data_IF_508282890964
#
_entry.id   IF_508282890964
#
_cell.length_a   1.000
_cell.length_b   1.000
_cell.length_c   1.000
_cell.angle_alpha   90.00
_cell.angle_beta   90.00
_cell.angle_gamma   90.00
#
_symmetry.space_group_name_H-M   'P 1'
#
loop_
_entity.id
_entity.type
_entity.pdbx_description
1 polymer ?
#
# COMPACT_ATOMS: atom_id res chain seq x y z
N UNK A 1 -23.74 1.71 5.39
CA UNK A 1 -22.84 1.49 4.31
C UNK A 1 -22.36 -0.62 5.49
N UNK A 2 -22.69 -1.48 5.12
CA UNK A 2 -22.31 -2.76 6.06
C UNK A 2 -21.07 -2.75 6.05
N UNK A 3 -20.21 -3.75 7.39
CA UNK A 3 -19.17 -4.10 7.19
C UNK A 3 -19.47 -4.96 6.56
N UNK A 4 -18.26 -5.85 6.20
CA UNK A 4 -18.27 -7.17 5.14
C UNK A 4 -18.51 -8.20 6.40
N UNK A 5 -19.31 -8.66 6.57
CA UNK A 5 -19.71 -9.59 7.92
C UNK A 5 -18.59 -10.67 7.90
N UNK A 6 -18.27 -11.14 6.77
CA UNK A 6 -16.96 -11.77 6.81
C UNK A 6 -15.86 -12.05 7.74
N UNK A 7 -15.85 -10.37 7.76
CA UNK A 7 -14.65 -9.54 8.85
C UNK A 7 -14.79 -9.20 10.11
N UNK A 8 -16.36 -9.80 10.36
CA UNK A 8 -16.33 -9.44 11.83
C UNK A 8 -17.19 -11.18 12.68
N UNK A 9 -17.06 -11.56 11.65
CA UNK A 9 -17.23 -13.33 12.04
C UNK A 9 -16.51 -14.26 12.84
N UNK A 10 -15.58 -13.77 12.82
CA UNK A 10 -14.18 -14.46 13.68
C UNK A 10 -14.13 -13.75 15.41
N UNK A 11 -15.05 -12.50 14.91
CA UNK A 11 -14.54 -11.99 16.34
C UNK A 11 -15.55 -11.98 17.33
N UNK A 12 -15.37 -11.66 18.55
CA UNK A 12 -16.70 -11.49 19.30
C UNK A 12 -17.47 -10.31 19.56
N UNK A 13 -18.43 -10.26 20.00
CA UNK A 13 -19.47 -9.65 19.53
C UNK A 13 -19.20 -7.99 20.24
N UNK A 14 -18.43 -7.89 21.06
CA UNK A 14 -17.45 -6.69 21.43
C UNK A 14 -17.02 -5.97 20.75
N UNK A 15 -15.99 -6.73 20.03
CA UNK A 15 -15.05 -6.87 19.11
C UNK A 15 -15.54 -6.40 18.28
N UNK A 16 -16.51 -6.74 17.42
CA UNK A 16 -17.39 -6.42 16.13
C UNK A 16 -18.04 -5.32 16.38
N UNK A 17 -18.53 -5.05 17.29
CA UNK A 17 -19.06 -3.40 17.64
C UNK A 17 -17.85 -1.99 17.57
N UNK A 18 -16.93 -2.70 17.74
CA UNK A 18 -15.94 -2.01 17.93
C UNK A 18 -15.37 -1.49 16.86
N UNK A 19 -15.09 -2.80 15.63
CA UNK A 19 -14.39 -2.78 14.56
C UNK A 19 -15.63 -1.80 14.01
N UNK A 20 -16.87 -2.28 14.10
CA UNK A 20 -17.38 -1.51 13.19
C UNK A 20 -17.74 0.02 13.42
N UNK A 21 -17.72 0.28 14.86
CA UNK A 21 -17.41 2.13 15.01
C UNK A 21 -16.35 2.56 14.40
N UNK A 22 -14.93 1.95 14.43
CA UNK A 22 -13.85 2.07 13.79
C UNK A 22 -13.80 2.78 12.21
N UNK A 23 -14.40 1.89 11.62
CA UNK A 23 -14.71 1.86 9.76
C UNK A 23 -15.49 2.58 9.92
N UNK A 24 -17.30 3.19 10.42
CA UNK A 24 -17.93 4.31 10.45
C UNK A 24 -17.97 5.07 10.67
N UNK A 25 -16.14 5.86 11.67
CA UNK A 25 -16.10 6.93 12.06
C UNK A 25 -14.97 7.48 10.99
N UNK A 26 -14.68 6.45 10.17
CA UNK A 26 -13.91 6.73 8.86
C UNK A 26 -12.48 6.24 8.87
N UNK A 27 -11.62 5.05 8.87
CA UNK A 27 -10.50 5.33 8.40
C UNK A 27 -9.78 5.90 7.12
N UNK A 28 -9.14 6.42 7.50
CA UNK A 28 -8.40 7.36 6.40
C UNK A 28 -6.67 7.78 7.06
N UNK A 29 -5.74 7.04 5.40
CA UNK A 29 -4.70 8.09 5.49
C UNK A 29 -4.55 9.05 5.03
N UNK A 30 -4.27 10.37 5.87
CA UNK A 30 -3.81 10.99 5.53
C UNK A 30 -3.55 11.26 3.99
N UNK A 31 -3.24 11.66 3.32
CA UNK A 31 -2.91 11.96 1.74
C UNK A 31 -1.72 13.21 2.06
N UNK A 32 -0.88 13.25 1.66
CA UNK A 32 0.54 13.70 1.07
C UNK A 32 0.13 15.00 0.72
N UNK A 33 0.57 16.06 1.52
CA UNK A 33 -0.04 17.52 1.25
C UNK A 33 0.79 17.88 -0.29
N UNK A 34 2.27 16.88 -0.78
CA UNK A 34 2.87 17.66 -1.73
C UNK A 34 1.72 16.81 -2.87
N UNK A 35 1.69 15.64 -2.97
CA UNK A 35 0.74 15.06 -4.12
C UNK A 35 -0.68 15.52 -4.06
N UNK A 36 -1.23 16.01 -3.20
CA UNK A 36 -2.41 16.78 -3.30
C UNK A 36 -2.02 18.29 -3.76
N UNK A 37 -1.08 19.04 -3.52
CA UNK A 37 -0.67 20.03 -4.36
C UNK A 37 -0.35 20.12 -5.80
N UNK A 38 0.24 19.18 -6.03
CA UNK A 38 0.40 19.12 -7.63
C UNK A 38 -0.53 18.49 -8.14
N UNK A 39 -1.47 17.46 -7.64
CA UNK A 39 -2.64 17.38 -8.22
C UNK A 39 -3.72 18.66 -8.46
N UNK A 40 -3.63 19.14 -7.91
CA UNK A 40 -4.62 20.63 -7.73
C UNK A 40 -3.82 21.52 -8.56
N UNK A 41 -3.04 21.42 -8.85
CA UNK A 41 -2.37 22.36 -9.91
C UNK A 41 -2.27 21.77 -10.93
N UNK A 42 -1.85 20.22 -11.25
CA UNK A 42 -2.33 19.26 -13.11
C UNK A 42 -3.77 19.76 -13.42
N UNK A 43 -4.83 19.55 -12.37
CA UNK A 43 -6.05 19.98 -12.76
C UNK A 43 -6.34 21.53 -13.23
N UNK A 44 -6.02 22.65 -12.13
CA UNK A 44 -5.80 23.76 -13.10
C UNK A 44 -5.18 24.29 -13.64
N UNK A 45 -4.43 23.37 -14.29
CA UNK A 45 -3.11 23.75 -15.67
C UNK A 45 -4.54 23.19 -16.74
N UNK A 46 -5.73 22.35 -16.69
CA UNK A 46 -6.44 22.14 -17.94
C UNK A 46 -5.64 20.61 -18.86
N UNK A 47 -4.49 20.55 -18.95
CA UNK A 47 -4.00 19.98 -19.70
C UNK A 47 -3.40 18.59 -18.99
N UNK A 48 -4.39 17.75 -19.07
CA UNK A 48 -3.87 16.44 -18.23
C UNK A 48 -4.92 15.76 -18.84
N UNK A 49 -3.42 14.48 -19.17
CA UNK A 49 -4.44 13.36 -19.58
C UNK A 49 -4.64 12.30 -18.33
N UNK A 50 -5.78 11.43 -18.88
CA UNK A 50 -6.49 10.61 -17.65
C UNK A 50 -5.21 9.37 -17.05
N UNK A 51 -4.17 9.41 -17.84
CA UNK A 51 -3.07 8.71 -17.34
C UNK A 51 -1.96 9.27 -16.55
N UNK A 52 -1.99 10.25 -16.46
CA UNK A 52 -1.25 11.20 -15.89
C UNK A 52 -2.27 11.61 -14.82
N UNK A 53 -2.83 11.36 -14.37
CA UNK A 53 -3.87 11.92 -13.34
C UNK A 53 -3.76 10.69 -12.31
N UNK A 54 -3.75 9.48 -13.01
CA UNK A 54 -4.09 8.30 -12.68
C UNK A 54 -2.96 7.61 -11.80
N UNK A 55 -2.00 7.73 -12.73
CA UNK A 55 -0.25 7.88 -11.85
C UNK A 55 -0.31 8.81 -10.80
N UNK A 56 -0.68 10.28 -11.41
CA UNK A 56 -0.06 10.96 -9.68
C UNK A 56 -1.18 10.63 -8.90
N UNK A 57 -1.93 10.32 -8.84
CA UNK A 57 -3.16 9.79 -7.58
C UNK A 57 -2.41 8.39 -7.20
N UNK A 58 -2.25 7.25 -7.94
CA UNK A 58 -1.61 6.38 -7.47
C UNK A 58 -0.23 6.35 -6.24
N UNK A 59 0.90 7.43 -6.43
CA UNK A 59 1.61 7.76 -5.41
C UNK A 59 1.10 8.20 -4.44
N UNK A 60 -0.02 8.36 -4.01
CA UNK A 60 -0.47 8.08 -2.19
C UNK A 60 -1.65 7.31 -2.19
N UNK A 61 -1.76 6.33 -1.33
CA UNK A 61 -1.99 5.83 -0.66
C UNK A 61 -3.78 5.75 0.13
N UNK A 62 -3.43 7.13 0.44
CA UNK A 62 -4.47 8.11 0.63
C UNK A 62 -5.90 8.17 -0.12
N UNK A 63 -5.39 8.91 -0.98
CA UNK A 63 -5.94 9.54 -2.22
C UNK A 63 -6.66 7.86 -3.18
N UNK A 64 -5.70 6.74 -3.21
CA UNK A 64 -5.99 5.48 -3.97
C UNK A 64 -6.97 5.31 -2.87
N UNK A 65 -7.22 4.79 -1.49
CA UNK A 65 -8.04 4.35 -1.35
C UNK A 65 -9.31 4.88 -0.95
N UNK A 66 -9.42 6.43 -1.22
CA UNK A 66 -10.50 6.92 -1.69
C UNK A 66 -11.29 6.82 -2.62
N UNK A 67 -10.36 6.76 -3.86
CA UNK A 67 -10.91 6.01 -5.32
C UNK A 67 -11.61 4.88 -5.11
N UNK A 68 -10.71 3.90 -4.56
CA UNK A 68 -11.21 2.58 -4.17
C UNK A 68 -12.80 2.26 -3.64
N UNK A 69 -12.42 3.05 -2.44
CA UNK A 69 -13.85 3.47 -1.25
C UNK A 69 -15.13 3.72 -2.09
N UNK A 70 -14.81 5.00 -3.29
CA UNK A 70 -15.80 5.45 -4.02
C UNK A 70 -16.53 4.61 -5.48
N UNK A 71 -15.47 3.85 -5.77
CA UNK A 71 -16.73 2.49 -6.85
C UNK A 71 -17.12 1.47 -5.89
N UNK A 72 -16.84 1.43 -4.59
CA UNK A 72 -17.53 0.50 -4.19
C UNK A 72 -19.61 1.10 -4.15
N UNK A 73 -19.99 1.88 -4.68
CA UNK A 73 -21.13 2.70 -4.46
C UNK A 73 -21.92 1.70 -5.74
N UNK A 74 -22.99 1.36 -4.90
CA UNK A 74 -24.29 0.46 -6.09
C UNK A 74 -24.06 0.75 -7.46
N UNK A 75 -23.52 2.03 -8.03
CA UNK A 75 -23.86 2.63 -9.27
C UNK A 75 -22.91 1.98 -10.00
N UNK A 76 -21.47 1.68 -9.42
CA UNK A 76 -20.02 0.75 -10.44
C UNK A 76 -20.39 -0.49 -10.23
N UNK A 77 -21.58 -0.68 -9.66
CA UNK A 77 -21.47 -2.75 -9.29
C UNK A 77 -21.15 -3.79 -10.90
N UNK A 78 -21.70 -2.73 -12.13
CA UNK A 78 -21.27 -3.67 -13.49
C UNK A 78 -20.14 -4.10 -13.63
N UNK A 79 -19.31 -2.09 -13.38
CA UNK A 79 -17.65 -2.80 -14.01
C UNK A 79 -16.31 -3.09 -12.89
N UNK A 80 -16.95 -3.72 -11.73
CA UNK A 80 -16.41 -4.68 -10.95
C UNK A 80 -15.60 -5.91 -11.27
N UNK A 81 -14.72 -6.46 -10.69
CA UNK A 81 -13.81 -5.79 -9.93
C UNK A 81 -12.65 -5.06 -10.83
N UNK A 82 -12.24 -3.67 -9.83
CA UNK A 82 -11.27 -3.21 -10.02
C UNK A 82 -9.75 -3.55 -10.05
N UNK A 83 -8.45 -3.21 -10.61
CA UNK A 83 -7.71 -3.60 -9.79
C UNK A 83 -6.28 -2.69 -9.93
N UNK A 84 -6.53 -1.52 -10.65
CA UNK A 84 -5.62 -0.39 -10.97
C UNK A 84 -6.77 1.47 -10.64
N UNK A 85 -6.14 1.94 -10.22
CA UNK A 85 -6.42 3.59 -10.15
C UNK A 85 -6.61 3.80 -11.64
N UNK A 86 -6.29 3.82 -12.94
CA UNK A 86 -6.51 4.07 -14.39
C UNK A 86 -7.89 3.46 -14.52
N UNK A 87 -7.87 2.06 -14.29
CA UNK A 87 -9.49 1.62 -14.63
C UNK A 87 -10.61 2.29 -13.99
N UNK A 88 -10.38 2.82 -12.64
CA UNK A 88 -11.55 3.50 -11.42
C UNK A 88 -11.42 4.85 -12.43
N UNK A 89 -10.33 5.39 -12.85
CA UNK A 89 -10.11 6.63 -13.77
C UNK A 89 -11.50 7.01 -14.79
N UNK A 90 -11.03 5.73 -15.47
CA UNK A 90 -12.04 5.28 -16.96
C UNK A 90 -13.63 5.26 -16.44
N UNK A 91 -13.61 4.56 -15.49
CA UNK A 91 -14.90 4.50 -14.86
C UNK A 91 -15.83 5.74 -14.54
N UNK A 92 -15.23 6.10 -13.47
CA UNK A 92 -15.39 7.50 -12.71
C UNK A 92 -16.02 8.81 -13.74
N UNK A 93 -14.32 8.98 -14.28
CA UNK A 93 -14.77 10.27 -15.23
C UNK A 93 -13.64 11.00 -14.01
N UNK A 94 -12.81 12.24 -15.08
CA UNK A 94 -11.87 12.74 -14.85
C UNK A 94 -12.78 13.67 -13.20
N UNK A 95 -13.93 14.09 -14.00
CA UNK A 95 -14.52 15.07 -13.17
C UNK A 95 -14.68 15.02 -12.11
N UNK A 96 -15.24 13.65 -11.49
CA UNK A 96 -15.17 12.80 -10.40
C UNK A 96 -14.46 12.64 -9.48
N UNK A 97 -13.28 12.12 -10.38
CA UNK A 97 -11.99 12.15 -9.72
C UNK A 97 -11.58 12.95 -8.94
N UNK A 98 -11.65 14.03 -9.96
CA UNK A 98 -10.99 15.87 -8.77
C UNK A 98 -11.79 16.01 -7.64
N UNK A 99 -13.19 15.86 -8.03
CA UNK A 99 -14.15 15.86 -6.45
C UNK A 99 -13.70 15.27 -5.57
N UNK A 100 -13.46 14.04 -5.80
CA UNK A 100 -12.84 12.96 -4.17
C UNK A 100 -11.16 13.99 -4.05
N UNK A 101 -10.82 13.91 -4.74
CA UNK A 101 -9.29 14.71 -4.46
C UNK A 101 -9.61 16.00 -3.50
N UNK A 102 -10.31 16.48 -3.82
CA UNK A 102 -10.44 17.31 -3.50
C UNK A 102 -11.22 17.66 -1.93
N UNK A 103 -12.45 16.97 -2.06
CA UNK A 103 -12.41 16.51 -0.51
C UNK A 103 -11.92 15.80 0.49
N UNK A 104 -11.07 15.08 -0.48
CA UNK A 104 -9.69 14.69 0.65
C UNK A 104 -8.64 15.32 1.18
N UNK A 105 -8.45 16.60 0.02
CA UNK A 105 -8.08 17.46 0.82
C UNK A 105 -8.05 18.11 1.82
N UNK A 106 -9.79 18.44 2.02
CA UNK A 106 -10.15 19.54 2.99
C UNK A 106 -10.54 18.69 4.41
N UNK A 107 -10.13 17.02 4.44
CA UNK A 107 -10.69 16.55 5.23
C UNK A 107 -9.50 15.79 5.89
N UNK A 108 -8.12 15.90 5.34
CA UNK A 108 -6.77 15.81 5.81
C UNK A 108 -6.30 17.28 6.88
N UNK A 109 -6.54 18.57 5.80
CA UNK A 109 -6.40 19.58 6.58
C UNK A 109 -6.94 20.04 7.95
N UNK A 110 -7.85 19.27 8.53
CA UNK A 110 -8.52 18.95 9.97
C UNK A 110 -8.04 18.55 10.64
N UNK A 111 -7.04 17.50 10.10
CA UNK A 111 -6.37 16.27 10.93
C UNK A 111 -5.39 16.58 11.80
N UNK A 112 -4.94 17.71 11.77
CA UNK A 112 -3.57 18.25 12.66
C UNK A 112 -1.91 17.67 13.11
N UNK A 113 -1.42 17.62 12.20
CA UNK A 113 -0.73 16.55 11.80
C UNK A 113 0.57 16.98 12.83
N UNK A 114 0.67 16.21 14.13
CA UNK A 114 1.56 16.28 15.18
C UNK A 114 2.44 15.24 14.50
N UNK A 115 2.29 14.57 13.76
CA UNK A 115 3.56 13.29 13.00
C UNK A 115 3.97 13.61 11.84
N UNK A 116 4.13 14.56 11.39
CA UNK A 116 5.06 15.45 9.71
C UNK A 116 5.82 14.74 9.42
N UNK A 117 6.88 14.33 10.32
CA UNK A 117 8.22 13.82 9.69
C UNK A 117 7.90 11.97 9.66
N UNK A 118 7.27 11.10 10.28
CA UNK A 118 7.06 10.23 10.37
C UNK A 118 6.00 9.69 9.35
N UNK A 119 4.95 10.46 9.32
CA UNK A 119 4.27 10.47 7.70
C UNK A 119 5.19 10.63 6.38
N UNK A 120 5.97 11.73 6.38
CA UNK A 120 6.89 11.78 5.39
C UNK A 120 8.19 10.57 4.88
N UNK A 121 8.49 10.02 5.72
CA UNK A 121 8.95 9.13 5.64
C UNK A 121 8.38 7.58 5.49
N UNK A 122 6.76 7.56 5.85
CA UNK A 122 5.83 6.43 5.00
C UNK A 122 5.65 6.75 4.50
N UNK A 123 5.36 7.60 3.65
CA UNK A 123 4.92 8.14 1.99
C UNK A 123 6.03 7.86 1.00
N UNK A 124 7.56 8.30 1.47
CA UNK A 124 8.74 7.86 0.74
C UNK A 124 8.61 6.52 0.56
N UNK A 125 8.72 5.83 1.65
CA UNK A 125 9.05 4.27 1.19
C UNK A 125 7.24 3.48 0.44
N UNK A 126 6.75 3.87 0.97
CA UNK A 126 5.70 3.45 0.27
C UNK A 126 5.32 3.80 -1.30
N UNK A 127 6.05 5.00 -1.57
CA UNK A 127 6.14 5.10 -2.99
C UNK A 127 7.37 4.58 -3.66
N UNK A 128 8.72 4.43 -2.96
CA UNK A 128 9.65 3.58 -3.07
C UNK A 128 9.27 2.15 -3.66
N UNK A 129 8.92 1.61 -2.70
CA UNK A 129 8.57 0.16 -2.46
C UNK A 129 7.61 -0.34 -4.12
N UNK A 130 6.28 0.73 -3.97
CA UNK A 130 5.46 0.62 -4.82
C UNK A 130 6.11 0.78 -6.55
N UNK A 131 7.18 1.71 -6.87
CA UNK A 131 8.09 1.86 -7.71
C UNK A 131 9.00 0.57 -8.12
N UNK A 132 9.29 0.03 -7.22
CA UNK A 132 10.44 -1.28 -7.12
C UNK A 132 9.60 -2.39 -7.64
N UNK A 133 8.20 -2.79 -6.74
CA UNK A 133 7.26 -3.65 -7.27
C UNK A 133 6.92 -3.79 -8.57
N UNK A 134 6.66 -2.55 -8.79
CA UNK A 134 5.88 -2.11 -10.38
C UNK A 134 7.39 -2.68 -11.34
N UNK A 135 8.61 -2.09 -11.02
CA UNK A 135 9.78 -2.79 -12.06
C UNK A 135 9.78 -4.24 -12.04
N UNK A 136 9.97 -4.48 -10.83
CA UNK A 136 9.67 -5.99 -10.89
C UNK A 136 8.97 -6.50 -11.61
N UNK A 137 8.06 -6.47 -11.17
CA UNK A 137 6.52 -7.12 -12.00
C UNK A 137 6.58 -6.90 -13.08
N UNK A 138 7.46 -5.88 -13.99
CA UNK A 138 7.22 -5.76 -15.23
C UNK A 138 8.44 -6.56 -16.46
N UNK A 139 9.22 -6.47 -15.50
CA UNK A 139 10.37 -7.90 -16.17
C UNK A 139 9.67 -8.94 -15.73
N UNK A 140 9.06 -9.56 -14.82
CA UNK A 140 8.73 -10.72 -14.31
C UNK A 140 7.38 -11.16 -14.95
N UNK A 141 6.55 -10.21 -15.50
CA UNK A 141 4.76 -10.27 -16.11
C UNK A 141 4.84 -11.50 -16.97
N UNK A 142 5.71 -12.05 -17.24
CA UNK A 142 5.47 -13.02 -18.50
C UNK A 142 5.62 -14.59 -17.81
N UNK A 143 6.65 -14.41 -16.47
CA UNK A 143 6.63 -15.74 -15.74
C UNK A 143 5.63 -15.59 -14.45
N UNK A 144 5.35 -14.57 -14.04
CA UNK A 144 4.52 -14.43 -12.64
C UNK A 144 3.19 -14.33 -12.53
N UNK A 145 2.90 -13.33 -14.08
CA UNK A 145 0.91 -13.28 -14.57
C UNK A 145 0.57 -12.40 -13.43
N UNK A 146 1.73 -11.58 -12.84
CA UNK A 146 1.31 -10.58 -11.95
C UNK A 146 1.49 -8.86 -12.97
N UNK A 147 0.66 -8.28 -12.58
CA UNK A 147 0.53 -6.81 -14.12
C UNK A 147 1.47 -5.76 -12.82
N UNK A 148 2.12 -5.09 -13.80
CA UNK A 148 2.75 -4.13 -13.15
C UNK A 148 1.99 -3.12 -12.41
N UNK A 149 0.99 -2.78 -12.71
CA UNK A 149 -0.21 -1.80 -11.89
C UNK A 149 -0.63 -2.56 -10.82
N UNK A 150 -1.04 -3.56 -10.33
CA UNK A 150 -1.22 -4.24 -8.95
C UNK A 150 -0.27 -4.52 -8.44
N UNK A 151 0.98 -4.59 -9.17
CA UNK A 151 2.25 -5.04 -8.23
C UNK A 151 2.60 -3.39 -7.36
N UNK A 152 2.08 -2.50 -8.41
CA UNK A 152 2.21 -0.88 -7.59
C UNK A 152 1.49 -0.74 -6.63
N UNK A 153 0.16 -1.06 -7.38
CA UNK A 153 -0.83 -1.16 -6.08
C UNK A 153 -0.65 -1.80 -4.42
N UNK A 154 -0.22 -2.85 -4.68
CA UNK A 154 0.23 -3.96 -3.45
C UNK A 154 1.26 -2.83 -2.64
N UNK A 155 2.50 -2.37 -3.23
CA UNK A 155 3.59 -1.88 -3.16
C UNK A 155 3.30 -0.77 -2.09
N UNK A 156 2.31 0.64 -2.53
CA UNK A 156 1.78 1.57 -1.96
C UNK A 156 0.68 1.77 -0.45
N UNK A 157 0.38 0.18 -0.62
CA UNK A 157 -0.72 -0.38 0.62
C UNK A 157 0.08 -1.19 1.58
N UNK A 158 1.23 -1.58 0.97
CA UNK A 158 1.90 -2.87 2.18
C UNK A 158 2.03 -2.73 3.45
N UNK A 159 2.31 -1.39 3.88
CA UNK A 159 2.35 -0.92 5.52
C UNK A 159 1.58 0.47 5.57
N UNK A 160 0.17 -0.06 4.64
CA UNK A 160 -1.00 0.96 5.42
C UNK A 160 -1.50 0.89 6.64
N UNK A 161 -1.45 0.02 7.46
CA UNK A 161 -1.47 0.02 8.46
C UNK A 161 -0.77 0.68 9.85
N UNK A 162 0.74 1.20 9.10
CA UNK A 162 1.57 1.63 10.24
C UNK A 162 1.50 2.97 10.08
N UNK A 163 0.24 3.59 9.16
CA UNK A 163 -0.38 4.76 9.49
C UNK A 163 -1.71 5.05 10.20
N UNK A 164 -2.07 4.00 10.40
CA UNK A 164 -3.08 3.79 11.64
C UNK A 164 -2.93 3.95 12.64
N UNK A 165 -1.57 2.67 12.90
CA UNK A 165 -1.24 2.85 14.06
C UNK A 165 -0.87 4.54 14.70
N UNK A 166 0.34 4.91 13.42
CA UNK A 166 0.48 6.14 14.41
C UNK A 166 -0.53 7.29 14.71
N UNK A 167 -1.75 7.19 14.01
CA UNK A 167 -3.40 8.02 14.48
C UNK A 167 -3.82 7.42 15.83
N UNK A 168 -3.53 5.98 16.07
CA UNK A 168 -4.12 5.49 16.97
C UNK A 168 -3.28 5.63 18.54
N UNK A 169 -1.83 5.22 18.13
CA UNK A 169 -0.67 5.39 19.51
C UNK A 169 0.18 6.21 19.22
N UNK A 170 0.04 7.38 20.04
CA UNK A 170 1.15 9.05 20.43
C UNK A 170 2.28 8.44 20.44
N UNK A 171 2.42 6.95 21.19
CA UNK A 171 3.87 6.80 21.28
C UNK A 171 4.93 5.97 20.31
N UNK A 172 3.99 5.59 19.39
CA UNK A 172 4.27 4.56 18.28
C UNK A 172 5.73 5.07 17.43
N UNK A 173 5.72 5.77 16.69
CA UNK A 173 6.86 6.46 16.16
C UNK A 173 8.02 6.89 16.91
N UNK A 174 7.87 6.92 18.25
CA UNK A 174 8.90 7.03 19.33
C UNK A 174 9.81 6.07 19.55
N UNK A 175 8.29 4.80 20.15
CA UNK A 175 8.65 3.57 20.42
C UNK A 175 9.63 2.76 19.36
N UNK A 176 9.42 2.90 18.05
CA UNK A 176 10.22 2.42 16.80
C UNK A 176 10.96 2.94 16.30
N UNK A 177 11.24 4.24 16.68
CA UNK A 177 12.08 5.17 16.07
C UNK A 177 11.63 5.69 14.58
N UNK A 178 10.71 5.71 14.27
CA UNK A 178 10.41 5.80 12.94
C UNK A 178 10.52 7.36 12.07
N UNK A 179 10.77 8.24 13.09
CA UNK A 179 11.55 9.41 12.38
C UNK A 179 13.07 9.61 12.68
N UNK A 180 13.67 8.29 12.87
CA UNK A 180 14.93 8.48 12.52
C UNK A 180 15.09 7.45 11.53
N UNK A 181 16.58 7.78 10.66
CA UNK A 181 16.68 6.95 8.98
C UNK A 181 17.35 5.16 9.78
N UNK A 182 16.74 4.70 8.61
CA UNK A 182 16.82 3.23 8.93
C UNK A 182 16.63 2.30 9.51
N UNK A 183 15.37 3.05 10.50
CA UNK A 183 14.41 2.04 10.97
C UNK A 183 13.18 2.22 10.58
N UNK A 184 12.40 0.87 10.43
CA UNK A 184 11.35 0.04 10.11
C UNK A 184 10.42 -0.02 10.96
N UNK A 185 8.98 -0.07 10.65
CA UNK A 185 8.18 -1.27 11.70
C UNK A 185 8.89 -2.22 11.89
N UNK A 186 8.42 -3.01 13.00
CA UNK A 186 8.67 -4.40 13.20
C UNK A 186 7.74 -5.01 13.73
N UNK A 187 7.02 -6.08 13.24
CA UNK A 187 6.23 -6.92 13.89
C UNK A 187 6.08 -7.15 15.20
N UNK A 188 6.86 -7.74 15.72
CA UNK A 188 7.51 -8.49 17.15
C UNK A 188 7.28 -7.08 18.34
N UNK A 189 8.20 -5.98 17.92
CA UNK A 189 7.97 -4.62 18.50
C UNK A 189 6.49 -4.39 18.72
N UNK A 190 5.32 -4.12 17.72
CA UNK A 190 4.75 -3.87 17.57
C UNK A 190 3.55 -4.92 18.61
N UNK A 191 3.38 -5.94 18.36
CA UNK A 191 2.57 -7.35 18.79
C UNK A 191 3.28 -6.74 20.57
N UNK A 192 4.46 -6.67 20.98
CA UNK A 192 4.93 -6.58 22.08
C UNK A 192 4.43 -5.24 22.90
N UNK A 193 4.31 -4.02 22.54
CA UNK A 193 4.26 -2.76 22.73
C UNK A 193 3.00 -2.18 22.76
N UNK A 194 1.90 -2.85 21.76
CA UNK A 194 0.62 -2.14 21.47
C UNK A 194 -0.56 -3.32 20.83
N UNK A 195 -0.30 -4.28 21.24
CA UNK A 195 -0.93 -5.67 20.95
C UNK A 195 -1.44 -5.45 19.60
N UNK A 196 -0.89 -4.64 18.31
CA UNK A 196 -1.03 -5.13 16.99
C UNK A 196 -0.47 -4.33 16.70
N UNK A 197 0.10 -5.30 15.34
CA UNK A 197 0.76 -5.13 14.00
C UNK A 197 0.19 -4.61 13.07
N UNK A 198 0.94 -4.07 12.35
CA UNK A 198 0.94 -3.29 10.79
C UNK A 198 0.22 -3.95 9.91
N UNK A 199 0.73 -5.67 9.41
CA UNK A 199 0.02 -6.25 8.88
C UNK A 199 -1.44 -6.59 8.79
N UNK A 200 -1.91 -6.65 10.24
CA UNK A 200 -3.18 -7.28 10.44
C UNK A 200 -3.81 -5.90 10.43
N UNK A 201 -3.73 -4.76 11.12
CA UNK A 201 -4.36 -3.34 10.87
C UNK A 201 -4.31 -2.90 9.53
N UNK A 202 -3.18 -3.15 8.52
CA UNK A 202 -3.14 -3.05 7.06
C UNK A 202 -4.51 -3.74 6.39
N UNK A 203 -3.90 -5.50 6.82
CA UNK A 203 -5.42 -6.30 6.04
C UNK A 203 -6.70 -6.38 6.39
N UNK A 204 -6.99 -5.86 7.61
CA UNK A 204 -8.40 -5.01 7.97
C UNK A 204 -8.43 -3.98 7.26
N UNK A 205 -8.13 -3.02 6.77
CA UNK A 205 -8.24 -1.47 5.92
C UNK A 205 -8.28 -1.78 4.85
N UNK A 206 -7.41 -2.74 3.98
CA UNK A 206 -7.69 -3.03 2.73
C UNK A 206 -8.75 -3.76 2.57
N UNK A 207 -8.99 -4.58 3.36
CA UNK A 207 -10.85 -5.10 3.06
C UNK A 207 -11.84 -3.99 3.21
N UNK A 208 -11.39 -3.05 4.05
CA UNK A 208 -12.72 -2.15 4.05
C UNK A 208 -12.46 -1.46 2.95
N UNK A 209 -11.72 -0.78 2.13
CA UNK A 209 -11.69 0.02 0.93
C UNK A 209 -11.77 -1.15 0.15
N UNK A 210 -12.35 -2.45 -0.23
CA UNK A 210 -12.72 -3.04 -0.89
C UNK A 210 -11.45 -3.40 -2.39
N UNK A 211 -9.89 -3.82 -1.79
CA UNK A 211 -9.20 -3.62 -2.70
C UNK A 211 -8.96 -4.97 -3.08
N UNK A 212 -8.70 -5.40 -3.92
CA UNK A 212 -8.65 -6.92 -4.75
C UNK A 212 -8.15 -8.06 -4.01
N UNK A 213 -8.60 -9.45 -3.72
CA UNK A 213 -8.44 -9.95 -2.48
C UNK A 213 -7.13 -10.25 -2.37
N UNK A 214 -5.89 -10.63 -3.46
CA UNK A 214 -4.88 -10.97 -3.58
C UNK A 214 -3.84 -10.28 -2.94
N UNK A 215 -4.17 -8.96 -3.19
CA UNK A 215 -3.54 -7.43 -2.44
C UNK A 215 -3.73 -7.71 -0.97
N UNK A 216 -4.98 -7.75 -0.67
CA UNK A 216 -5.42 -7.53 0.92
C UNK A 216 -4.49 -8.60 1.52
N UNK A 217 -4.45 -9.98 0.79
CA UNK A 217 -3.98 -10.77 1.50
C UNK A 217 -2.23 -10.91 1.54
N UNK A 218 -1.77 -10.04 0.15
CA UNK A 218 0.30 -9.61 0.23
C UNK A 218 -0.10 -8.81 1.36
N UNK A 219 -0.55 -7.81 1.70
CA UNK A 219 -0.66 -6.92 2.68
C UNK A 219 -0.77 -7.63 4.11
N UNK A 220 -1.73 -8.80 4.13
CA UNK A 220 -1.47 -9.56 5.49
C UNK A 220 -0.13 -10.35 5.60
N UNK A 221 0.33 -11.08 4.33
CA UNK A 221 1.28 -11.70 4.49
C UNK A 221 2.85 -11.34 4.10
N UNK A 222 2.61 -9.85 3.85
CA UNK A 222 4.46 -9.31 3.20
C UNK A 222 5.66 -9.57 4.14
N UNK A 223 5.45 -10.47 5.05
CA UNK A 223 6.25 -10.70 6.17
C UNK A 223 6.49 -12.34 6.29
N UNK A 224 6.17 -12.94 5.42
CA UNK A 224 5.33 -14.13 6.04
C UNK A 224 5.08 -15.10 4.53
N UNK A 225 6.04 -15.28 3.82
CA UNK A 225 5.72 -15.95 2.50
C UNK A 225 5.24 -17.31 2.69
N UNK A 226 5.68 -18.12 3.96
CA UNK A 226 5.35 -19.59 3.65
C UNK A 226 3.77 -20.30 4.02
N UNK A 227 3.21 -19.00 4.27
CA UNK A 227 1.64 -19.32 4.48
C UNK A 227 0.56 -19.32 3.82
N UNK A 228 1.24 -19.30 2.64
CA UNK A 228 0.15 -18.89 1.06
C UNK A 228 -0.37 -19.63 0.32
N UNK A 229 -1.11 -20.33 -0.15
CA UNK A 229 -1.63 -21.57 -1.29
C UNK A 229 -2.15 -20.63 -2.39
N UNK A 230 -2.75 -19.63 -2.50
CA UNK A 230 -2.83 -18.95 -3.22
C UNK A 230 -1.61 -18.14 -4.25
N UNK A 231 -1.40 -18.91 -5.54
CA UNK A 231 -0.74 -18.11 -6.29
C UNK A 231 -0.23 -16.76 -6.44
N UNK A 232 -1.36 -15.88 -7.02
CA UNK A 232 -1.00 -14.52 -6.74
C UNK A 232 -0.84 -13.97 -6.10
N UNK A 233 -1.34 -14.07 -4.68
CA UNK A 233 -0.91 -13.27 -3.38
C UNK A 233 0.49 -14.25 -2.96
N UNK A 234 0.71 -15.36 -2.77
CA UNK A 234 2.13 -15.48 -2.87
C UNK A 234 3.41 -15.09 -3.77
N UNK A 235 2.94 -14.76 -4.84
CA UNK A 235 3.90 -14.43 -5.85
C UNK A 235 3.87 -12.33 -5.23
N UNK A 236 2.86 -12.15 -5.60
CA UNK A 236 2.40 -10.54 -5.24
C UNK A 236 3.67 -10.27 -3.77
N UNK A 237 3.30 -11.11 -2.47
CA UNK A 237 4.56 -11.42 -1.73
C UNK A 237 5.73 -11.21 -1.65
N UNK A 238 6.15 -12.13 -2.77
CA UNK A 238 7.44 -12.20 -3.02
C UNK A 238 7.85 -11.18 -3.99
N UNK A 239 6.67 -10.31 -4.81
CA UNK A 239 7.60 -9.18 -5.44
C UNK A 239 7.77 -7.89 -4.41
N UNK A 240 6.92 -7.77 -3.34
CA UNK A 240 7.12 -6.96 -2.34
C UNK A 240 8.27 -7.04 -1.26
N UNK A 241 8.36 -8.25 -1.26
CA UNK A 241 9.90 -8.46 -0.06
C UNK A 241 10.83 -8.60 -0.72
N UNK A 242 11.06 -8.82 -2.62
CA UNK A 242 12.37 -8.28 -3.06
C UNK A 242 12.15 -6.88 -3.10
N UNK A 243 11.27 -5.87 -3.56
CA UNK A 243 10.90 -4.50 -3.56
C UNK A 243 11.36 -4.15 -2.30
N UNK A 244 10.95 -4.03 -1.77
CA UNK A 244 11.79 -3.88 0.14
C UNK A 244 13.02 -4.02 0.54
N UNK A 245 13.71 -5.41 0.19
CA UNK A 245 15.09 -5.55 -0.19
C UNK A 245 15.72 -4.72 -0.65
N UNK A 246 15.46 -4.61 -2.20
CA UNK A 246 16.40 -3.68 -3.13
C UNK A 246 15.78 -1.81 -2.74
N UNK A 247 14.86 -1.97 -1.58
CA UNK A 247 14.81 -0.63 -1.22
C UNK A 247 15.71 0.02 -0.11
N UNK A 248 15.69 -1.48 0.86
CA UNK A 248 16.96 -1.01 2.29
C UNK A 248 18.16 -1.40 1.75
N UNK A 249 18.76 -1.81 0.32
CA UNK A 249 20.06 -2.15 -0.25
C UNK A 249 20.25 -0.73 -0.68
N UNK A 250 19.42 0.13 -1.50
CA UNK A 250 19.56 1.28 -2.04
C UNK A 250 19.68 2.14 -0.78
N UNK A 251 19.03 1.79 0.10
CA UNK A 251 19.03 3.29 1.31
C UNK A 251 20.11 2.91 2.73
N UNK A 252 20.61 1.62 2.13
CA UNK A 252 21.89 1.36 2.72
C UNK A 252 21.34 0.97 4.65
N UNK A 253 20.30 0.44 4.40
CA UNK A 253 19.59 -0.28 5.73
C UNK A 253 19.91 -1.48 5.55
N UNK A 254 20.14 -2.24 6.82
CA UNK A 254 19.29 -4.05 7.07
C UNK A 254 18.11 -4.07 6.14
N UNK A 255 17.90 -4.97 6.47
CA UNK A 255 16.64 -5.92 6.83
C UNK A 255 17.16 -7.48 7.01
N UNK A 256 17.02 -7.39 7.98
CA UNK A 256 17.30 -8.94 8.58
C UNK A 256 16.43 -9.83 8.30
N UNK A 257 15.45 -9.62 7.71
CA UNK A 257 13.93 -11.33 7.16
C UNK A 257 14.64 -11.41 5.70
N UNK A 258 15.37 -10.41 5.41
CA UNK A 258 16.16 -10.93 3.45
C UNK A 258 16.37 -12.38 3.18
N UNK A 259 17.45 -12.40 4.22
CA UNK A 259 18.65 -13.88 4.85
C UNK A 259 17.11 -15.48 4.68
N UNK A 260 16.12 -14.99 5.12
CA UNK A 260 15.14 -16.15 5.83
C UNK A 260 14.56 -16.16 4.60
N UNK A 261 14.10 -15.41 3.61
CA UNK A 261 13.20 -15.28 2.61
C UNK A 261 13.87 -15.45 1.35
N UNK A 262 14.96 -14.85 0.67
CA UNK A 262 15.70 -14.94 -0.08
C UNK A 262 15.26 -15.79 -1.25
N UNK A 263 15.56 -16.92 -0.76
CA UNK A 263 15.57 -18.58 -1.39
C UNK A 263 14.17 -18.80 -2.01
N UNK A 264 12.80 -18.74 -1.17
CA UNK A 264 11.69 -18.61 -1.58
C UNK A 264 10.78 -17.89 -2.92
N UNK A 265 11.50 -16.28 -2.75
CA UNK A 265 11.17 -14.77 -2.97
C UNK A 265 11.99 -15.23 -4.41
N UNK A 266 13.27 -15.95 -4.32
CA UNK A 266 13.81 -15.88 -6.01
C UNK A 266 13.34 -17.18 -6.57
N UNK A 267 12.92 -18.31 -5.92
CA UNK A 267 12.63 -19.50 -6.56
C UNK A 267 11.04 -18.90 -6.91
N UNK A 268 9.78 -18.30 -6.28
CA UNK A 268 8.39 -17.96 -6.57
C UNK A 268 8.47 -16.87 -7.70
N UNK A 269 9.55 -15.96 -7.97
CA UNK A 269 10.09 -14.90 -8.73
C UNK A 269 10.35 -15.77 -10.61
N UNK A 270 11.30 -17.04 -10.25
CA UNK A 270 11.51 -17.48 -11.42
C UNK A 270 12.84 -17.35 -11.68
N UNK A 271 13.85 -16.46 -10.64
CA UNK A 271 15.27 -16.19 -10.63
C UNK A 271 16.12 -17.50 -9.80
N UNK A 272 17.19 -17.44 -10.71
CA UNK A 272 17.52 -18.70 -9.97
C UNK A 272 19.05 -18.01 -9.29
N UNK A 273 19.22 -18.61 -7.95
CA UNK A 273 20.04 -17.26 -6.67
C UNK A 273 20.98 -16.99 -7.39
N UNK A 274 22.07 -17.60 -8.35
CA UNK A 274 23.27 -16.98 -8.73
C UNK A 274 23.00 -15.80 -9.78
N UNK A 275 21.60 -15.68 -10.53
CA UNK A 275 21.42 -14.31 -10.99
C UNK A 275 20.82 -13.70 -10.33
N UNK A 276 19.94 -13.65 -9.31
CA UNK A 276 19.61 -12.23 -8.12
C UNK A 276 20.14 -11.73 -7.82
N UNK A 277 21.84 -11.81 -7.82
CA UNK A 277 22.52 -9.71 -7.45
C UNK A 277 21.83 -9.29 -8.84
N UNK A 278 22.47 -9.36 -10.26
CA UNK A 278 22.31 -8.96 -11.21
C UNK A 278 20.91 -8.60 -11.50
N UNK A 279 20.06 -9.16 -11.59
CA UNK A 279 18.44 -9.06 -11.20
C UNK A 279 18.51 -7.47 -10.77
N UNK A 280 18.77 -7.66 -9.36
CA UNK A 280 18.78 -6.40 -8.11
C UNK A 280 19.39 -5.36 -8.63
N UNK A 281 20.65 -5.63 -9.68
CA UNK A 281 21.53 -4.23 -10.28
C UNK A 281 20.65 -3.61 -11.28
N UNK A 282 19.70 -4.40 -12.32
CA UNK A 282 18.96 -4.28 -13.34
C UNK A 282 17.69 -3.23 -13.01
N UNK A 283 16.98 -4.12 -11.88
CA UNK A 283 15.64 -3.12 -11.08
C UNK A 283 16.36 -1.72 -10.42
N UNK A 284 17.45 -1.67 -9.89
CA UNK A 284 18.12 -0.74 -9.10
C UNK A 284 18.30 0.49 -10.45
N UNK A 285 19.25 0.47 -11.22
CA UNK A 285 19.39 1.07 -12.26
C UNK A 285 17.81 1.66 -13.42
N UNK A 286 17.10 0.71 -13.09
CA UNK A 286 15.62 0.94 -13.76
C UNK A 286 15.48 1.96 -12.88
N UNK A 287 15.06 2.16 -11.33
CA UNK A 287 14.78 2.93 -10.19
C UNK A 287 14.99 3.80 -10.38
N UNK A 288 16.30 4.16 -10.66
CA UNK A 288 17.50 5.04 -10.74
C UNK A 288 16.92 6.23 -11.77
N UNK A 289 16.47 5.49 -12.97
CA UNK A 289 16.12 6.30 -14.49
C UNK A 289 14.39 6.62 -14.05
N UNK A 290 13.67 6.26 -13.25
CA UNK A 290 12.09 6.46 -13.50
C UNK A 290 11.79 7.89 -12.89
#
# INVERSE_FOLDING_TARGET
MSIDQALLATLSEDESRKAARLFEKGLLIPPQPRVLQDLVRLVNEGNHGLRVLAAKIAEDPGLTAVLFKAVQSPAYRAHQPFSSVEQILQTIGIQQTINLVRAAALSSQAAGNRKLQSLEAFWARSQAVAQIAMIIADERVSVCNIFPDQAYLAGVFHDCGVALLMQRFSTYCKTLRLDEPGHWPNLAEEDARFSADHAVVGYLVALHWKLPGFVCDAIRFHHDFARMDDHDARTMVAILQLAVHIYSRDSLVANPEWETVREATAAELGIHEDALPEFIDIVLERYHHS
#
